data_IF_283785998181
#
_entry.id   IF_283785998181
#
_cell.length_a   1.000
_cell.length_b   1.000
_cell.length_c   1.000
_cell.angle_alpha   90.00
_cell.angle_beta   90.00
_cell.angle_gamma   90.00
#
_symmetry.space_group_name_H-M   'P 1'
#
loop_
_entity.id
_entity.type
_entity.pdbx_description
1 polymer ?
#
# COMPACT_ATOMS: atom_id res chain seq x y z
N UNK A 1 -56.25 -2.36 -13.20
CA UNK A 1 -55.13 -2.08 -13.55
C UNK A 1 -55.14 -0.60 -13.59
N UNK A 2 -54.39 -0.14 -13.08
CA UNK A 2 -54.17 1.57 -12.91
C UNK A 2 -52.77 2.02 -12.63
N UNK A 3 -51.91 1.40 -13.41
CA UNK A 3 -50.49 2.14 -13.48
C UNK A 3 -50.19 3.41 -14.06
N UNK A 4 -49.45 4.31 -12.66
CA UNK A 4 -49.71 5.59 -13.10
C UNK A 4 -48.49 6.11 -12.24
N UNK A 5 -47.32 5.55 -11.81
CA UNK A 5 -45.98 6.30 -10.94
C UNK A 5 -45.98 7.66 -11.49
N UNK A 6 -45.43 8.52 -10.44
CA UNK A 6 -44.55 9.58 -10.16
C UNK A 6 -44.24 10.46 -9.29
N UNK A 7 -43.43 10.41 -8.54
CA UNK A 7 -42.77 11.74 -8.13
C UNK A 7 -41.33 11.48 -7.30
N UNK A 8 -40.37 11.87 -7.69
CA UNK A 8 -39.21 11.60 -6.55
C UNK A 8 -37.95 11.89 -7.00
N UNK A 9 -37.81 12.77 -7.83
CA UNK A 9 -36.33 13.96 -8.45
C UNK A 9 -35.59 14.17 -7.13
N UNK A 10 -34.22 13.85 -6.97
CA UNK A 10 -33.75 14.72 -5.89
C UNK A 10 -32.31 13.86 -6.47
N UNK A 11 -31.65 15.07 -6.63
CA UNK A 11 -29.88 15.06 -6.70
C UNK A 11 -29.11 14.91 -7.73
N UNK A 12 -28.53 15.28 -8.42
CA UNK A 12 -27.80 15.83 -9.26
C UNK A 12 -26.46 15.48 -8.55
N UNK A 13 -25.80 14.43 -8.08
CA UNK A 13 -24.71 14.11 -7.82
C UNK A 13 -23.29 14.38 -8.55
N UNK A 14 -23.17 16.10 -8.57
CA UNK A 14 -21.80 16.55 -9.17
C UNK A 14 -20.79 15.73 -9.13
N UNK A 15 -20.72 15.19 -10.33
CA UNK A 15 -19.10 14.28 -10.48
C UNK A 15 -17.91 15.26 -9.35
N UNK A 16 -17.79 14.73 -8.45
CA UNK A 16 -16.43 14.62 -7.50
C UNK A 16 -15.46 14.25 -9.03
N UNK A 17 -14.95 15.27 -9.71
CA UNK A 17 -13.71 14.83 -10.02
C UNK A 17 -12.90 13.89 -9.07
N UNK A 18 -12.91 12.99 -9.29
CA UNK A 18 -12.35 12.06 -8.37
C UNK A 18 -10.88 12.03 -9.24
N UNK A 19 -9.80 13.08 -8.77
CA UNK A 19 -8.45 13.07 -9.56
C UNK A 19 -8.22 11.65 -8.79
N UNK A 20 -8.19 10.73 -9.97
CA UNK A 20 -7.71 9.48 -9.88
C UNK A 20 -6.61 9.41 -9.60
N UNK A 21 -6.10 9.27 -7.72
CA UNK A 21 -4.91 9.15 -7.51
C UNK A 21 -4.05 8.40 -8.04
N UNK A 22 -2.86 8.74 -8.90
CA UNK A 22 -1.93 7.69 -9.31
C UNK A 22 -1.54 6.23 -8.48
N UNK A 23 -2.13 4.79 -8.98
CA UNK A 23 -2.15 4.09 -8.31
C UNK A 23 -0.17 3.42 -9.07
N UNK A 24 0.15 3.14 -7.85
CA UNK A 24 1.66 2.31 -8.57
C UNK A 24 1.56 1.02 -9.15
N UNK A 25 2.53 1.18 -10.45
CA UNK A 25 2.11 -0.26 -10.98
C UNK A 25 3.46 -1.15 -10.27
N UNK A 26 2.96 -2.54 -10.12
CA UNK A 26 4.00 -3.55 -9.13
C UNK A 26 5.64 -3.07 -10.11
N UNK A 27 5.74 -3.06 -11.61
CA UNK A 27 7.00 -2.42 -12.64
C UNK A 27 7.44 -1.21 -11.48
N UNK A 28 6.94 -0.35 -11.27
CA UNK A 28 7.28 1.38 -10.85
C UNK A 28 7.45 1.48 -8.97
N UNK A 29 7.10 0.16 -8.68
CA UNK A 29 7.36 -0.01 -7.07
C UNK A 29 8.66 -1.00 -7.24
N UNK A 30 9.06 -1.90 -8.05
CA UNK A 30 10.11 -2.32 -8.26
C UNK A 30 11.10 -1.90 -8.35
N UNK A 31 11.06 -0.79 -9.42
CA UNK A 31 12.30 0.19 -9.71
C UNK A 31 12.55 0.86 -9.05
N UNK A 32 11.43 1.68 -8.17
CA UNK A 32 11.86 2.28 -6.57
C UNK A 32 12.64 1.55 -5.94
N UNK A 33 12.10 0.48 -5.79
CA UNK A 33 12.83 0.06 -4.66
C UNK A 33 14.28 -0.16 -4.76
N UNK A 34 14.77 -0.89 -6.32
CA UNK A 34 15.92 -0.83 -6.69
C UNK A 34 16.52 0.15 -6.51
N UNK A 35 16.43 1.20 -7.02
CA UNK A 35 16.99 2.86 -6.98
C UNK A 35 17.13 2.96 -5.82
N UNK A 36 16.34 2.97 -4.56
CA UNK A 36 16.28 3.24 -3.25
C UNK A 36 17.65 2.31 -2.35
N UNK A 37 17.52 0.78 -3.24
CA UNK A 37 19.03 0.03 -2.41
C UNK A 37 20.46 0.59 -3.26
N UNK A 38 20.29 1.15 -4.74
CA UNK A 38 21.75 1.64 -5.19
C UNK A 38 22.05 3.36 -4.32
N UNK A 39 20.93 3.58 -4.07
CA UNK A 39 21.19 4.99 -3.20
C UNK A 39 21.73 4.41 -1.94
N UNK A 40 21.05 3.38 -1.38
CA UNK A 40 21.93 3.35 0.23
C UNK A 40 22.86 2.69 0.00
N UNK A 41 23.69 1.84 -1.19
CA UNK A 41 24.84 1.12 -1.05
C UNK A 41 25.79 2.21 -1.57
N UNK A 42 25.14 3.69 -2.53
CA UNK A 42 26.37 4.32 -2.61
C UNK A 42 26.59 5.34 -1.25
N UNK A 43 26.06 5.26 -0.39
CA UNK A 43 26.26 5.69 0.81
C UNK A 43 25.51 7.11 0.84
N UNK A 44 24.89 7.21 0.40
CA UNK A 44 23.82 8.71 0.23
C UNK A 44 22.61 8.32 1.23
N UNK A 45 23.34 7.54 3.02
CA UNK A 45 22.35 7.73 3.54
C UNK A 45 22.25 8.99 4.51
N UNK A 46 21.59 9.82 3.91
CA UNK A 46 21.48 10.66 4.81
C UNK A 46 21.26 10.75 6.35
N UNK A 47 21.39 10.72 7.25
CA UNK A 47 21.11 11.12 8.76
C UNK A 47 19.69 11.56 9.03
N UNK A 48 18.76 11.28 8.74
CA UNK A 48 17.21 11.49 8.78
C UNK A 48 16.34 12.75 7.76
N UNK A 49 17.13 12.94 7.06
CA UNK A 49 16.66 13.73 6.10
C UNK A 49 17.10 13.75 4.17
N UNK A 50 16.96 13.27 3.05
CA UNK A 50 17.10 12.73 2.15
C UNK A 50 17.69 14.19 1.38
N UNK A 51 19.24 14.08 0.76
CA UNK A 51 19.71 15.59 0.71
C UNK A 51 18.22 15.87 -0.69
N UNK A 52 18.33 17.07 -0.76
CA UNK A 52 18.08 18.17 -1.64
C UNK A 52 17.95 17.29 -3.03
N UNK A 53 19.28 16.79 -3.63
CA UNK A 53 18.85 15.79 -4.74
C UNK A 53 18.85 14.33 -4.81
N UNK A 54 18.47 14.13 -3.89
CA UNK A 54 17.83 12.12 -3.73
C UNK A 54 16.65 12.12 -4.23
N UNK A 55 16.00 12.64 -4.16
CA UNK A 55 14.69 12.68 -5.03
C UNK A 55 14.80 13.16 -7.01
N UNK A 56 15.54 13.97 -6.75
CA UNK A 56 15.66 14.02 -8.28
C UNK A 56 17.06 12.96 -8.99
N UNK A 57 17.41 12.45 -7.80
CA UNK A 57 18.27 10.81 -8.71
C UNK A 57 17.10 9.73 -8.82
N UNK A 58 16.55 9.92 -7.92
CA UNK A 58 15.51 8.97 -7.91
C UNK A 58 14.69 9.06 -9.27
N UNK A 59 14.00 10.35 -9.37
CA UNK A 59 12.94 10.49 -10.41
C UNK A 59 14.49 10.16 -11.56
N UNK A 60 15.41 10.93 -12.15
CA UNK A 60 16.02 9.84 -12.83
C UNK A 60 16.56 9.05 -13.36
N UNK A 61 16.61 8.11 -12.46
CA UNK A 61 16.62 6.67 -12.12
C UNK A 61 14.89 5.55 -12.41
N UNK A 62 14.01 6.50 -12.35
CA UNK A 62 13.13 6.00 -12.81
C UNK A 62 12.15 6.71 -14.13
N UNK A 63 12.83 7.64 -14.69
CA UNK A 63 12.74 8.42 -16.49
C UNK A 63 13.33 7.55 -17.04
N UNK A 64 14.83 6.89 -16.74
CA UNK A 64 15.70 6.10 -17.61
C UNK A 64 14.87 4.79 -17.77
N UNK A 65 14.88 4.30 -16.35
CA UNK A 65 14.66 3.12 -16.26
C UNK A 65 12.75 2.00 -17.16
N UNK A 66 11.80 3.73 -16.93
CA UNK A 66 10.58 3.10 -17.10
C UNK A 66 9.99 4.09 -18.83
N UNK A 67 10.02 3.73 -19.63
CA UNK A 67 10.09 5.03 -20.94
C UNK A 67 8.51 5.78 -20.77
N UNK A 68 8.14 7.27 -20.77
CA UNK A 68 7.15 8.10 -20.52
C UNK A 68 6.78 8.36 -19.63
N UNK A 69 7.24 7.77 -18.43
CA UNK A 69 6.98 7.74 -17.36
C UNK A 69 6.75 9.86 -16.75
N UNK A 70 5.64 9.85 -16.57
CA UNK A 70 5.37 11.21 -15.27
C UNK A 70 5.35 11.13 -14.02
N UNK A 71 6.32 9.84 -13.49
CA UNK A 71 6.73 10.34 -11.81
C UNK A 71 7.69 11.07 -11.49
N UNK A 72 7.19 11.99 -10.64
CA UNK A 72 7.97 12.97 -9.97
C UNK A 72 9.06 12.55 -8.86
N UNK A 73 9.82 13.17 -8.22
CA UNK A 73 10.23 13.28 -6.84
C UNK A 73 9.74 13.67 -5.98
N UNK A 74 8.90 14.66 -6.18
CA UNK A 74 8.10 15.41 -5.45
C UNK A 74 6.78 15.39 -6.36
N UNK A 75 5.38 14.95 -6.21
CA UNK A 75 4.94 14.73 -5.04
C UNK A 75 5.38 12.76 -5.13
N UNK A 76 5.43 12.47 -6.25
CA UNK A 76 4.80 11.31 -6.61
C UNK A 76 5.89 10.39 -5.75
N UNK A 77 7.22 10.34 -5.78
CA UNK A 77 8.14 9.33 -4.60
C UNK A 77 8.28 9.50 -3.66
N UNK A 78 8.26 10.84 -2.78
CA UNK A 78 8.17 11.31 -2.03
C UNK A 78 6.90 10.71 -0.80
N UNK A 79 5.74 10.86 -1.39
CA UNK A 79 4.71 10.04 -0.78
C UNK A 79 4.74 8.81 -1.05
N UNK A 80 4.95 8.09 -2.13
CA UNK A 80 5.23 6.32 -1.99
C UNK A 80 6.24 5.89 -0.92
N UNK A 81 7.06 6.51 -0.82
CA UNK A 81 8.19 6.34 0.49
C UNK A 81 7.46 6.50 1.75
N UNK A 82 7.12 7.98 1.62
CA UNK A 82 6.52 8.01 2.98
C UNK A 82 5.41 6.97 3.71
N UNK A 83 4.49 6.71 2.69
CA UNK A 83 4.05 5.55 3.14
C UNK A 83 4.29 4.41 3.49
N UNK A 84 5.29 4.08 2.50
CA UNK A 84 5.94 2.60 3.07
C UNK A 84 6.97 2.71 4.38
N UNK A 85 7.47 3.50 5.07
CA UNK A 85 8.19 4.16 6.07
C UNK A 85 7.21 3.82 7.12
N UNK A 86 5.68 4.48 6.84
CA UNK A 86 4.64 4.18 7.70
C UNK A 86 4.47 2.38 8.39
N UNK A 87 4.03 2.06 6.83
CA UNK A 87 3.14 0.48 6.83
C UNK A 87 4.49 0.25 7.87
N UNK A 88 5.64 0.15 7.09
CA UNK A 88 6.99 -0.78 7.82
C UNK A 88 7.15 -0.05 9.43
N UNK A 89 6.77 1.07 9.82
CA UNK A 89 6.45 1.18 11.02
C UNK A 89 5.70 0.88 11.81
N UNK A 90 4.50 0.89 11.53
CA UNK A 90 3.04 -0.32 11.62
C UNK A 90 3.68 -1.70 11.78
N UNK A 91 4.06 -2.29 10.49
CA UNK A 91 4.65 -3.80 10.63
C UNK A 91 5.69 -3.80 12.24
N UNK A 92 6.54 -3.36 12.36
CA UNK A 92 7.75 -3.43 13.32
C UNK A 92 6.68 -3.28 14.59
N UNK A 93 6.23 -2.30 14.88
CA UNK A 93 4.75 -2.28 16.56
C UNK A 93 4.78 -3.50 16.41
N UNK A 94 3.72 -4.14 15.46
CA UNK A 94 3.35 -5.32 15.64
C UNK A 94 3.28 -6.61 16.14
N UNK A 95 4.38 -6.68 15.19
CA UNK A 95 5.44 -7.89 15.87
C UNK A 95 6.40 -7.69 16.89
N UNK A 96 6.43 -6.50 17.10
CA UNK A 96 6.89 -6.55 18.70
C UNK A 96 6.46 -6.96 19.60
N UNK A 97 5.19 -7.50 19.16
CA UNK A 97 3.91 -7.61 20.37
C UNK A 97 3.94 -9.57 20.50
N UNK A 98 4.05 -9.84 21.86
CA UNK A 98 4.23 -11.63 21.90
C UNK A 98 3.16 -11.87 21.40
N UNK A 99 3.51 -13.25 20.96
CA UNK A 99 2.58 -13.89 20.07
C UNK A 99 1.85 -14.00 18.81
N UNK A 100 2.79 -12.67 18.30
CA UNK A 100 2.80 -11.88 16.83
C UNK A 100 4.07 -12.09 15.90
N UNK A 101 3.98 -13.38 14.60
CA UNK A 101 4.95 -13.78 13.95
C UNK A 101 4.87 -13.22 12.47
N UNK A 102 6.00 -13.22 11.57
CA UNK A 102 5.99 -12.80 10.17
C UNK A 102 5.73 -14.37 9.33
N UNK A 103 5.36 -14.40 8.83
CA UNK A 103 5.05 -16.15 8.24
C UNK A 103 5.81 -15.43 6.83
N UNK A 104 7.03 -15.77 6.14
CA UNK A 104 7.73 -15.55 4.80
C UNK A 104 6.70 -16.14 3.61
N UNK A 105 5.96 -17.25 3.96
CA UNK A 105 5.41 -18.03 2.87
C UNK A 105 4.30 -17.44 1.94
N UNK A 106 3.66 -17.13 2.68
CA UNK A 106 2.54 -16.20 2.44
C UNK A 106 2.53 -14.79 2.45
N UNK A 107 3.74 -13.89 2.92
CA UNK A 107 3.71 -12.88 3.50
C UNK A 107 2.61 -12.19 4.37
N UNK A 108 2.66 -12.92 5.17
CA UNK A 108 1.45 -12.64 6.32
C UNK A 108 1.42 -12.19 7.65
N UNK A 109 1.32 -11.45 8.32
CA UNK A 109 1.34 -11.68 9.66
C UNK A 109 0.15 -12.57 10.65
N UNK A 110 0.83 -13.28 11.77
CA UNK A 110 0.61 -14.71 11.85
C UNK A 110 0.19 -14.27 13.60
N UNK A 111 -1.17 -14.61 14.25
CA UNK A 111 -1.46 -14.31 15.50
C UNK A 111 -1.77 -15.57 16.33
N UNK A 112 -0.73 -15.38 17.35
CA UNK A 112 -1.05 -17.23 18.13
C UNK A 112 -1.64 -16.27 19.20
N UNK A 113 -3.04 -16.23 19.35
CA UNK A 113 -3.72 -16.15 20.37
C UNK A 113 -3.44 -17.23 21.41
N UNK A 114 -2.99 -16.77 22.91
CA UNK A 114 -2.83 -17.81 24.31
C UNK A 114 -4.19 -18.48 24.58
N UNK A 115 -4.87 -18.08 23.76
CA UNK A 115 -6.60 -19.36 24.03
C UNK A 115 -6.08 -19.89 22.90
N UNK A 116 -5.86 -21.21 22.93
CA UNK A 116 -5.67 -22.32 22.52
C UNK A 116 -6.86 -22.01 20.67
N UNK A 117 -6.62 -23.52 20.12
CA UNK A 117 -7.32 -23.24 18.38
C UNK A 117 -9.16 -23.45 19.22
N UNK A 118 -9.80 -22.56 18.64
CA UNK A 118 -11.25 -23.03 19.12
C UNK A 118 -11.79 -23.76 17.83
N UNK A 119 -11.85 -25.22 17.43
CA UNK A 119 -12.08 -25.75 16.62
C UNK A 119 -13.71 -25.33 17.01
N UNK A 120 -14.28 -24.68 16.14
CA UNK A 120 -15.85 -24.47 16.06
C UNK A 120 -16.68 -25.48 14.66
N UNK A 121 -16.34 -26.82 15.43
CA UNK A 121 -17.06 -27.77 14.18
C UNK A 121 -18.39 -27.72 13.83
N UNK A 122 -18.76 -27.44 12.69
CA UNK A 122 -20.33 -27.01 12.48
C UNK A 122 -20.45 -28.47 11.70
N UNK A 123 -21.61 -29.03 12.96
CA UNK A 123 -22.53 -29.81 12.84
C UNK A 123 -23.31 -29.59 11.81
N UNK A 124 -23.48 -30.23 11.06
CA UNK A 124 -25.22 -30.26 9.70
C UNK A 124 -25.77 -31.00 10.33
N UNK A 125 -26.61 -30.84 10.50
CA UNK A 125 -27.98 -31.38 10.86
C UNK A 125 -28.54 -32.34 10.04
N UNK A 126 -28.32 -33.76 10.59
CA UNK A 126 -29.29 -35.01 9.77
C UNK A 126 -30.48 -34.81 9.22
N UNK A 127 -30.54 -34.93 8.27
CA UNK A 127 -32.48 -35.05 7.89
C UNK A 127 -32.74 -36.30 8.18
N UNK A 128 -34.58 -35.96 8.88
CA UNK A 128 -35.45 -36.88 9.51
C UNK A 128 -36.67 -36.58 8.64
#
# INVERSE_FOLDING_TARGET
MDSGSTSGSLVGKGKKVEKTRRSWSAHEEEVLIQALKDVINKGWKSENRFRVGCLTLLENTMRVAITGTNIRGNPHINSKVHVWKKTHGTLVTILSKSGVGWNDTDKTIEATTKYGKQSFSQTTPHDQ
#
